data_IF_459125302522
#
_entry.id   IF_459125302522
#
_cell.length_a   1.000
_cell.length_b   1.000
_cell.length_c   1.000
_cell.angle_alpha   90.00
_cell.angle_beta   90.00
_cell.angle_gamma   90.00
#
_symmetry.space_group_name_H-M   'P 1'
#
loop_
_entity.id
_entity.type
_entity.pdbx_description
1 polymer ?
#
# COMPACT_ATOMS: atom_id res chain seq x y z
N UNK A 1 -6.97 23.11 -13.59
CA UNK A 1 -7.51 22.52 -12.66
C UNK A 1 -8.53 20.91 -12.89
N UNK A 2 -10.00 21.88 -13.34
CA UNK A 2 -10.78 20.62 -13.94
C UNK A 2 -9.68 19.52 -15.00
N UNK A 3 -9.23 20.10 -15.78
CA UNK A 3 -8.64 19.19 -16.89
C UNK A 3 -8.08 18.50 -16.45
N UNK A 4 -6.82 18.44 -15.51
CA UNK A 4 -5.96 17.79 -14.22
C UNK A 4 -6.52 16.75 -13.64
N UNK A 5 -7.71 16.58 -13.13
CA UNK A 5 -8.38 16.20 -12.48
C UNK A 5 -9.14 14.97 -12.87
N UNK A 6 -9.60 15.69 -14.36
CA UNK A 6 -10.41 14.69 -15.31
C UNK A 6 -9.12 13.65 -16.04
N UNK A 7 -8.28 14.36 -16.33
CA UNK A 7 -7.52 13.80 -17.00
C UNK A 7 -6.79 12.26 -15.85
N UNK A 8 -6.38 12.44 -14.54
CA UNK A 8 -6.17 11.70 -13.18
C UNK A 8 -7.17 10.75 -12.97
N UNK A 9 -8.50 11.28 -13.45
CA UNK A 9 -9.83 10.26 -12.98
C UNK A 9 -9.79 8.62 -13.01
N UNK A 10 -9.58 8.18 -13.89
CA UNK A 10 -9.47 6.80 -13.92
C UNK A 10 -8.80 6.49 -13.14
N UNK A 11 -7.47 6.67 -12.78
CA UNK A 11 -6.28 6.59 -11.74
C UNK A 11 -6.84 6.86 -9.92
N UNK A 12 -7.42 8.16 -9.96
CA UNK A 12 -8.23 8.13 -8.89
C UNK A 12 -9.26 7.55 -8.18
N UNK A 13 -10.11 7.43 -9.55
CA UNK A 13 -11.15 6.48 -9.16
C UNK A 13 -10.74 5.14 -8.56
N UNK A 14 -9.76 4.79 -8.96
CA UNK A 14 -9.19 3.33 -8.57
C UNK A 14 -8.77 2.88 -7.18
N UNK A 15 -7.95 4.23 -7.31
CA UNK A 15 -6.57 4.60 -5.74
C UNK A 15 -8.79 4.77 -4.34
N UNK A 16 -9.28 5.13 -5.11
CA UNK A 16 -10.24 5.67 -4.07
C UNK A 16 -11.42 4.22 -4.16
N UNK A 17 -11.57 4.00 -5.09
CA UNK A 17 -12.49 2.06 -4.73
C UNK A 17 -11.75 1.45 -3.83
N UNK A 18 -10.39 1.30 -4.14
CA UNK A 18 -9.54 0.36 -2.94
C UNK A 18 -8.99 1.00 -1.97
N UNK A 19 -9.36 2.61 -1.47
CA UNK A 19 -9.14 2.62 -0.55
C UNK A 19 -10.49 2.02 0.63
N UNK A 20 -11.57 2.29 -0.01
CA UNK A 20 -12.64 1.57 0.53
C UNK A 20 -12.00 0.89 1.43
N UNK A 21 -11.90 -0.49 1.19
CA UNK A 21 -11.15 -1.38 2.32
C UNK A 21 -10.19 -1.07 3.36
N UNK A 22 -9.61 0.06 3.01
CA UNK A 22 -8.49 0.99 4.35
C UNK A 22 -9.81 0.93 5.50
N UNK A 23 -10.90 1.63 5.23
CA UNK A 23 -11.85 2.00 6.22
C UNK A 23 -12.88 1.08 6.66
N UNK A 24 -12.96 0.06 5.58
CA UNK A 24 -13.75 -1.07 6.24
C UNK A 24 -13.52 -2.06 7.40
N UNK A 25 -14.51 -2.49 7.82
CA UNK A 25 -14.75 -3.24 9.09
C UNK A 25 -15.07 -4.46 8.35
N UNK A 26 -14.86 -5.69 8.96
CA UNK A 26 -15.15 -7.07 9.09
C UNK A 26 -16.77 -7.31 9.08
N UNK A 27 -17.04 -8.07 7.86
CA UNK A 27 -18.64 -8.62 8.50
C UNK A 27 -18.53 -9.52 9.71
N UNK A 28 -19.69 -9.76 9.87
CA UNK A 28 -20.15 -10.59 11.06
C UNK A 28 -19.38 -11.87 11.22
N UNK A 29 -19.82 -12.69 10.19
CA UNK A 29 -19.35 -14.10 9.30
C UNK A 29 -17.74 -13.85 9.68
N UNK A 30 -17.06 -12.90 9.32
CA UNK A 30 -15.35 -13.19 9.23
C UNK A 30 -15.11 -12.39 10.47
N UNK A 31 -15.54 -11.93 11.54
CA UNK A 31 -15.50 -11.85 13.01
C UNK A 31 -15.56 -12.93 13.62
N UNK A 32 -15.90 -13.55 13.17
CA UNK A 32 -16.76 -15.02 13.77
C UNK A 32 -15.58 -16.22 13.51
N UNK A 33 -15.92 -16.15 12.20
CA UNK A 33 -14.37 -17.12 11.20
C UNK A 33 -13.05 -16.95 12.58
N UNK A 34 -12.67 -15.19 12.03
CA UNK A 34 -11.53 -15.23 13.09
C UNK A 34 -11.48 -15.45 14.62
N UNK A 35 -12.25 -15.12 15.48
CA UNK A 35 -12.30 -15.38 16.48
C UNK A 35 -12.73 -16.98 17.11
N UNK A 36 -12.91 -18.05 15.79
CA UNK A 36 -13.07 -19.40 15.91
C UNK A 36 -11.40 -20.40 15.48
N UNK A 37 -10.71 -19.11 14.81
CA UNK A 37 -9.41 -19.46 14.02
C UNK A 37 -8.44 -19.55 15.50
N UNK A 38 -8.56 -18.20 16.21
CA UNK A 38 -7.36 -17.60 17.70
C UNK A 38 -7.97 -19.14 18.68
N UNK A 39 -9.38 -19.36 18.63
CA UNK A 39 -10.02 -19.96 19.69
C UNK A 39 -8.83 -21.31 19.19
N UNK A 40 -9.00 -22.11 18.37
CA UNK A 40 -8.83 -23.41 18.31
C UNK A 40 -6.88 -23.27 18.38
N UNK A 41 -6.37 -22.01 17.99
CA UNK A 41 -4.91 -21.88 17.69
C UNK A 41 -4.46 -21.57 19.71
N UNK A 42 -5.44 -21.84 20.26
CA UNK A 42 -5.28 -21.34 21.71
C UNK A 42 -4.73 -19.44 22.01
N UNK A 43 -4.67 -18.97 20.99
CA UNK A 43 -4.61 -17.59 21.19
C UNK A 43 -5.27 -16.68 21.91
N UNK A 44 -6.81 -17.28 21.80
CA UNK A 44 -7.52 -16.33 22.43
C UNK A 44 -8.53 -17.31 23.29
N UNK A 45 -8.92 -17.27 24.60
CA UNK A 45 -9.85 -18.46 25.43
C UNK A 45 -11.11 -17.45 26.37
N UNK A 46 -11.09 -16.27 25.95
CA UNK A 46 -12.20 -15.10 26.06
C UNK A 46 -13.89 -15.34 25.46
N UNK A 47 -14.72 -14.99 25.84
CA UNK A 47 -15.78 -15.14 25.30
C UNK A 47 -16.22 -14.26 23.46
N UNK A 48 -17.03 -14.50 22.69
CA UNK A 48 -16.92 -13.73 21.49
C UNK A 48 -17.35 -12.33 21.57
N UNK A 49 -17.86 -11.78 22.79
CA UNK A 49 -18.16 -10.14 22.72
C UNK A 49 -17.14 -9.64 22.91
N UNK A 50 -16.23 -10.32 24.25
CA UNK A 50 -14.74 -10.14 24.14
C UNK A 50 -13.99 -9.77 22.80
N UNK A 51 -14.04 -10.42 22.66
CA UNK A 51 -12.97 -10.51 20.96
C UNK A 51 -13.36 -9.29 20.07
N UNK A 52 -14.82 -9.27 19.89
CA UNK A 52 -15.43 -8.32 18.62
C UNK A 52 -15.15 -7.05 19.26
N UNK A 53 -15.23 -6.71 20.68
CA UNK A 53 -14.56 -5.51 21.31
C UNK A 53 -13.37 -5.31 20.53
N UNK A 54 -12.24 -5.58 21.13
CA UNK A 54 -10.96 -5.54 20.82
C UNK A 54 -10.57 -5.60 19.23
N UNK A 55 -11.14 -6.74 18.36
CA UNK A 55 -11.71 -6.40 17.02
C UNK A 55 -11.48 -4.96 16.32
N UNK A 56 -12.85 -4.89 16.74
CA UNK A 56 -13.48 -3.58 16.01
C UNK A 56 -12.48 -2.07 16.71
N UNK A 57 -11.67 -2.69 17.73
CA UNK A 57 -10.84 -1.13 17.84
C UNK A 57 -9.35 -1.48 17.48
N UNK A 58 -9.33 -2.29 16.56
CA UNK A 58 -7.69 -2.62 15.82
C UNK A 58 -8.09 -2.56 14.10
N UNK A 59 -9.68 -2.44 13.85
CA UNK A 59 -9.97 -1.94 12.42
C UNK A 59 -10.46 -0.54 12.84
N UNK A 60 -10.28 0.41 13.52
CA UNK A 60 -10.83 1.65 13.75
C UNK A 60 -9.15 2.70 13.50
N UNK A 61 -8.42 1.74 13.02
CA UNK A 61 -6.64 2.39 13.21
C UNK A 61 -6.86 2.16 11.58
N UNK A 62 -6.70 3.36 10.93
CA UNK A 62 -5.91 2.61 9.11
C UNK A 62 -5.05 1.66 9.11
N UNK A 63 -5.57 1.20 7.96
CA UNK A 63 -5.08 -0.26 7.30
C UNK A 63 -3.28 0.24 7.45
N UNK A 64 -2.26 1.28 7.20
CA UNK A 64 -1.14 1.80 6.97
C UNK A 64 -0.46 1.28 8.74
N UNK A 65 -1.44 1.81 9.68
CA UNK A 65 -0.95 1.69 11.42
C UNK A 65 -1.49 -0.19 11.87
N UNK A 66 -2.26 -0.64 11.03
CA UNK A 66 -2.43 -1.91 11.26
C UNK A 66 -1.57 -2.81 11.43
N UNK A 67 -0.59 -3.14 12.45
CA UNK A 67 0.70 -4.10 12.47
C UNK A 67 0.16 -5.13 13.45
N UNK A 68 0.67 -6.16 12.66
CA UNK A 68 0.60 -7.78 13.71
C UNK A 68 0.96 -7.53 15.24
N UNK A 69 1.76 -6.82 15.18
CA UNK A 69 2.34 -6.33 16.88
C UNK A 69 0.92 -5.70 17.43
N UNK A 70 -0.40 -4.78 16.74
CA UNK A 70 -1.24 -4.30 17.28
C UNK A 70 -2.22 -5.68 18.30
N UNK A 71 -2.12 -6.65 17.36
CA UNK A 71 -2.69 -7.95 17.28
C UNK A 71 -1.91 -8.88 18.71
N UNK A 72 -1.00 -9.02 18.33
CA UNK A 72 -0.06 -10.01 19.15
C UNK A 72 -0.16 -9.05 20.69
N UNK A 73 -0.55 -7.99 20.81
CA UNK A 73 -0.55 -7.43 22.18
C UNK A 73 -1.90 -8.21 22.83
N UNK A 74 -2.93 -7.97 22.40
CA UNK A 74 -4.08 -8.26 23.33
C UNK A 74 -4.31 -9.81 22.99
N UNK A 75 -3.86 -10.62 22.20
CA UNK A 75 -4.08 -12.13 22.30
C UNK A 75 -3.03 -12.60 23.66
N UNK A 76 -3.15 -13.99 23.43
CA UNK A 76 -2.44 -14.61 24.96
C UNK A 76 -1.62 -15.32 24.37
N UNK A 77 -1.19 -15.07 23.13
CA UNK A 77 0.22 -15.43 22.44
C UNK A 77 0.53 -14.78 21.30
N UNK A 78 1.18 -14.81 20.65
CA UNK A 78 1.90 -14.32 19.45
C UNK A 78 1.42 -15.38 17.95
N UNK A 79 0.45 -14.07 17.41
CA UNK A 79 0.00 -14.54 16.17
C UNK A 79 0.64 -15.29 15.26
N UNK A 80 0.22 -16.10 14.35
CA UNK A 80 1.52 -16.53 13.50
C UNK A 80 1.36 -15.88 12.50
N UNK A 81 2.12 -15.79 11.26
CA UNK A 81 2.14 -14.52 10.00
C UNK A 81 1.12 -15.33 9.13
N UNK A 82 0.43 -16.63 8.74
CA UNK A 82 -0.37 -16.68 7.81
C UNK A 82 -2.10 -16.83 8.37
N UNK A 83 -2.10 -16.62 9.53
CA UNK A 83 -3.27 -16.54 10.40
C UNK A 83 -3.20 -14.62 10.42
N UNK A 84 -2.11 -14.11 10.84
CA UNK A 84 -2.60 -12.55 10.50
C UNK A 84 -2.73 -12.55 8.95
N UNK A 85 -2.45 -12.93 7.87
CA UNK A 85 -2.97 -12.86 6.54
C UNK A 85 -4.68 -13.08 6.86
N UNK A 86 -5.16 -14.18 7.34
CA UNK A 86 -6.59 -14.30 7.40
C UNK A 86 -7.44 -12.74 8.03
N UNK A 87 -6.15 -12.10 9.02
CA UNK A 87 -6.85 -10.90 9.15
C UNK A 87 -6.97 -9.35 8.03
N UNK A 88 -6.91 -10.28 7.07
CA UNK A 88 -7.00 -9.07 5.26
C UNK A 88 -8.41 -8.79 4.90
N UNK A 89 -8.80 -7.61 4.85
CA UNK A 89 -10.35 -7.52 4.63
C UNK A 89 -10.28 -7.48 2.90
N UNK A 90 -11.25 -8.14 2.09
CA UNK A 90 -11.41 -7.68 0.65
C UNK A 90 -12.90 -7.31 0.75
N UNK A 91 -13.36 -6.72 -0.55
CA UNK A 91 -14.92 -6.53 -0.40
C UNK A 91 -16.11 -7.44 -0.72
N UNK A 92 -15.69 -8.87 -0.37
CA UNK A 92 -16.79 -10.19 -0.01
C UNK A 92 -16.98 -10.31 1.89
N UNK A 93 -15.44 -10.52 2.40
CA UNK A 93 -15.32 -10.56 3.79
C UNK A 93 -15.74 -8.65 4.57
N UNK A 94 -15.36 -8.22 4.33
CA UNK A 94 -15.56 -6.76 4.64
C UNK A 94 -16.60 -5.56 4.36
N UNK A 95 -17.09 -5.04 5.23
CA UNK A 95 -18.84 -3.93 5.06
C UNK A 95 -18.21 -2.46 4.90
N UNK A 96 -18.19 -2.17 3.62
CA UNK A 96 -18.18 -0.65 3.51
C UNK A 96 -19.05 0.43 3.88
N UNK A 97 -18.78 1.25 4.49
CA UNK A 97 -20.01 2.38 4.73
C UNK A 97 -20.35 3.28 3.44
N UNK A 98 -21.79 3.04 3.84
CA UNK A 98 -22.78 3.44 2.49
C UNK A 98 -22.48 5.23 2.10
N UNK A 99 -21.84 5.50 3.43
CA UNK A 99 -21.77 6.82 3.20
C UNK A 99 -20.46 7.36 2.42
N UNK A 100 -19.35 6.26 2.73
CA UNK A 100 -18.08 6.34 1.89
C UNK A 100 -18.43 6.43 0.34
N UNK A 101 -19.07 5.32 0.67
CA UNK A 101 -20.43 5.25 -0.99
C UNK A 101 -20.90 5.87 -2.01
N UNK A 102 -21.26 6.51 -0.81
CA UNK A 102 -22.16 7.81 -2.13
C UNK A 102 -21.23 9.37 -1.97
N UNK A 103 -20.69 9.49 -0.93
CA UNK A 103 -19.92 10.29 -1.30
C UNK A 103 -18.45 10.32 -2.74
N UNK A 104 -17.88 8.58 -2.60
CA UNK A 104 -17.26 8.34 -3.79
C UNK A 104 -18.58 8.82 -5.00
N UNK A 105 -19.80 8.37 -5.46
CA UNK A 105 -20.46 8.36 -6.27
C UNK A 105 -21.01 9.60 -6.64
N UNK A 106 -20.86 10.70 -5.49
CA UNK A 106 -21.01 11.69 -5.93
C UNK A 106 -20.05 12.26 -6.48
N UNK A 107 -18.78 12.42 -5.61
CA UNK A 107 -17.45 12.94 -6.53
C UNK A 107 -16.96 12.56 -7.95
N UNK A 108 -17.39 11.40 -8.24
CA UNK A 108 -17.62 11.02 -9.71
C UNK A 108 -18.50 11.21 -10.63
N UNK A 109 -20.05 11.17 -10.20
CA UNK A 109 -20.65 11.76 -10.67
C UNK A 109 -20.20 13.49 -11.16
N UNK A 110 -19.89 14.09 -10.36
CA UNK A 110 -19.81 16.01 -10.29
C UNK A 110 -19.01 16.14 -11.45
N UNK A 111 -17.65 15.32 -11.05
CA UNK A 111 -16.27 15.56 -12.16
C UNK A 111 -16.60 15.00 -13.80
N UNK A 112 -17.77 13.73 -13.56
CA UNK A 112 -17.76 13.10 -15.38
C UNK A 112 -18.92 14.39 -15.65
N UNK A 113 -19.91 14.98 -14.83
CA UNK A 113 -21.28 15.73 -15.65
C UNK A 113 -20.40 17.31 -15.99
N UNK A 114 -19.44 17.71 -15.12
CA UNK A 114 -18.43 18.75 -15.01
C UNK A 114 -17.23 18.62 -16.69
N UNK A 115 -16.96 17.74 -16.52
CA UNK A 115 -16.11 16.84 -17.66
C UNK A 115 -16.64 17.19 -19.34
N UNK A 116 -17.48 16.70 -19.13
CA UNK A 116 -18.53 16.09 -20.88
C UNK A 116 -19.14 17.10 -20.63
N UNK A 117 -20.07 17.86 -19.78
CA UNK A 117 -20.88 18.91 -20.06
C UNK A 117 -22.13 18.30 -20.48
N UNK A 118 -22.46 17.21 -20.12
CA UNK A 118 -23.70 16.31 -20.17
C UNK A 118 -24.26 15.87 -18.67
N UNK A 119 -25.61 16.08 -18.78
CA UNK A 119 -26.43 15.32 -17.98
C UNK A 119 -26.93 14.09 -18.30
N UNK A 120 -26.40 13.05 -18.97
CA UNK A 120 -26.47 11.56 -19.15
C UNK A 120 -26.92 11.03 -18.26
N UNK A 121 -28.30 10.21 -18.19
CA UNK A 121 -28.11 9.55 -16.85
C UNK A 121 -27.34 7.95 -16.53
N UNK A 122 -26.80 7.75 -17.55
CA UNK A 122 -26.07 6.86 -17.62
C UNK A 122 -24.68 7.04 -16.51
N UNK A 123 -24.49 8.93 -16.10
CA UNK A 123 -23.49 8.80 -15.74
C UNK A 123 -24.09 9.28 -13.92
N UNK A 124 -25.60 9.32 -14.03
CA UNK A 124 -26.16 9.56 -12.36
C UNK A 124 -25.74 9.30 -11.57
N UNK A 125 -25.65 10.07 -10.34
CA UNK A 125 -25.45 9.76 -9.04
C UNK A 125 -25.79 8.16 -8.79
N UNK A 126 -26.88 7.81 -8.83
CA UNK A 126 -27.67 6.30 -8.43
C UNK A 126 -27.14 5.28 -9.36
N UNK A 127 -26.48 5.46 -10.99
CA UNK A 127 -26.21 4.44 -11.06
C UNK A 127 -24.80 4.31 -11.37
N UNK A 128 -23.82 5.21 -10.92
CA UNK A 128 -22.43 4.84 -9.83
C UNK A 128 -22.47 4.46 -8.51
N UNK A 129 -23.64 4.64 -7.79
CA UNK A 129 -23.83 3.98 -6.62
C UNK A 129 -24.09 2.41 -6.53
N UNK A 130 -25.45 2.52 -7.47
CA UNK A 130 -25.15 0.76 -7.74
C UNK A 130 -24.55 0.20 -8.33
N UNK A 131 -23.15 1.06 -9.30
CA UNK A 131 -21.84 0.15 -9.54
C UNK A 131 -20.90 0.30 -8.52
N UNK A 132 -20.74 0.75 -7.81
CA UNK A 132 -20.07 0.76 -6.55
C UNK A 132 -20.24 -0.30 -5.59
N UNK A 133 -21.90 -0.32 -5.16
CA UNK A 133 -22.19 -1.54 -4.99
C UNK A 133 -22.12 -2.72 -5.45
N UNK A 134 -21.66 -2.67 -6.70
CA UNK A 134 -21.80 -4.04 -7.04
C UNK A 134 -20.08 -4.29 -7.14
N UNK A 135 -19.58 -4.02 -7.03
CA UNK A 135 -17.55 -3.45 -6.95
C UNK A 135 -16.96 -3.95 -5.87
N UNK A 136 -18.36 -3.41 -4.49
CA UNK A 136 -17.90 -3.60 -3.07
C UNK A 136 -18.62 -4.66 -2.51
N UNK A 137 -20.04 -5.65 -3.54
CA UNK A 137 -20.05 -7.02 -2.92
C UNK A 137 -19.88 -7.68 -4.04
N UNK A 138 -19.24 -8.16 -4.62
CA UNK A 138 -18.86 -8.66 -5.58
C UNK A 138 -19.45 -10.37 -5.40
N UNK A 139 -20.20 -10.73 -6.59
CA UNK A 139 -20.41 -12.21 -6.70
C UNK A 139 -18.91 -12.91 -6.25
N UNK A 140 -19.12 -14.27 -6.23
CA UNK A 140 -18.44 -15.53 -5.81
C UNK A 140 -17.30 -15.88 -6.81
N UNK A 141 -17.39 -15.57 -7.61
CA UNK A 141 -16.73 -15.46 -9.24
C UNK A 141 -15.84 -14.75 -9.83
N UNK A 142 -16.12 -13.39 -9.01
CA UNK A 142 -15.54 -12.11 -9.23
C UNK A 142 -14.76 -11.17 -8.06
N UNK A 143 -13.80 -10.85 -8.68
CA UNK A 143 -12.55 -10.51 -8.11
C UNK A 143 -13.30 -9.41 -7.19
N UNK A 144 -12.40 -9.48 -5.68
CA UNK A 144 -12.97 -9.01 -4.90
C UNK A 144 -11.64 -8.20 -3.70
N UNK A 145 -10.33 -8.05 -3.86
CA UNK A 145 -9.34 -7.21 -4.02
C UNK A 145 -8.41 -6.97 -5.43
N UNK A 146 -8.25 -5.44 -4.64
CA UNK A 146 -7.06 -4.71 -5.88
C UNK A 146 -8.02 -4.71 -7.24
N UNK A 147 -8.94 -3.70 -6.78
CA UNK A 147 -9.95 -3.50 -8.05
C UNK A 147 -8.82 -2.54 -8.69
N UNK A 148 -9.35 -2.99 -10.16
CA UNK A 148 -8.47 -2.11 -11.34
C UNK A 148 -9.41 -0.85 -11.84
N UNK A 149 -9.34 -0.15 -12.60
CA UNK A 149 -9.98 0.55 -13.82
C UNK A 149 -11.11 -0.12 -14.37
N UNK A 150 -10.29 -0.89 -15.27
CA UNK A 150 -10.83 -1.93 -15.72
C UNK A 150 -12.27 -2.83 -15.50
N UNK A 151 -12.08 -3.17 -14.35
CA UNK A 151 -13.12 -4.08 -13.07
C UNK A 151 -14.50 -3.33 -13.13
N UNK A 152 -14.43 -1.53 -12.34
CA UNK A 152 -15.29 -0.40 -12.62
C UNK A 152 -15.84 -0.42 -13.89
N UNK A 153 -15.20 -0.42 -15.13
CA UNK A 153 -16.10 -0.03 -16.58
C UNK A 153 -16.59 -1.70 -16.44
N UNK A 154 -16.18 -2.52 -16.38
CA UNK A 154 -16.80 -3.80 -16.63
C UNK A 154 -18.01 -3.87 -15.97
N UNK A 155 -18.07 -3.47 -14.63
CA UNK A 155 -19.49 -3.38 -13.63
C UNK A 155 -20.11 -2.39 -13.88
N UNK A 156 -19.96 -1.31 -14.46
CA UNK A 156 -20.63 -0.27 -14.94
C UNK A 156 -21.26 -0.03 -16.21
N UNK A 157 -20.91 -0.78 -17.01
CA UNK A 157 -21.54 -1.80 -18.62
C UNK A 157 -22.66 -2.47 -18.10
N UNK A 158 -21.88 -3.83 -17.37
CA UNK A 158 -23.41 -4.50 -16.40
C UNK A 158 -24.30 -3.56 -15.90
N UNK A 159 -24.63 -2.40 -15.04
CA UNK A 159 -25.58 -1.89 -14.54
C UNK A 159 -26.41 -0.79 -15.52
N UNK A 160 -25.23 -0.44 -16.06
CA UNK A 160 -26.30 0.78 -17.46
C UNK A 160 -26.77 -0.48 -18.45
N UNK A 161 -26.35 -1.42 -18.97
CA UNK A 161 -27.56 -2.11 -19.58
C UNK A 161 -28.65 -2.88 -18.84
N UNK A 162 -28.29 -3.34 -17.75
CA UNK A 162 -29.43 -3.67 -16.75
C UNK A 162 -30.45 -2.94 -16.30
N UNK A 163 -30.46 -1.56 -16.34
CA UNK A 163 -31.02 -0.33 -15.97
C UNK A 163 -32.13 0.30 -17.24
N UNK A 164 -31.10 0.44 -18.42
CA UNK A 164 -31.45 0.78 -19.87
C UNK A 164 -31.29 -0.12 -20.84
N UNK A 165 -31.32 -1.16 -20.55
CA UNK A 165 -30.88 -1.87 -21.66
C UNK A 165 -30.26 -1.32 -22.94
N UNK A 166 -30.26 -0.81 -24.61
CA UNK A 166 -29.67 -1.07 -25.29
C UNK A 166 -29.35 0.92 -25.39
N UNK A 167 -30.99 1.71 -24.97
CA UNK A 167 -31.05 2.60 -25.15
C UNK A 167 -29.95 4.06 -24.65
N UNK A 168 -29.26 4.15 -24.04
CA UNK A 168 -28.04 4.58 -24.00
C UNK A 168 -26.83 4.37 -24.18
N UNK A 169 -26.90 3.23 -25.42
CA UNK A 169 -25.55 2.41 -25.65
C UNK A 169 -24.60 3.63 -26.47
N UNK A 170 -24.98 4.35 -27.58
CA UNK A 170 -23.86 4.64 -27.88
C UNK A 170 -23.19 6.14 -27.19
N UNK A 171 -24.32 6.89 -26.14
CA UNK A 171 -23.50 7.72 -25.10
C UNK A 171 -22.95 7.25 -24.42
N UNK A 172 -22.99 6.37 -23.94
CA UNK A 172 -22.32 5.31 -22.82
C UNK A 172 -20.82 5.01 -23.47
N UNK A 173 -20.77 4.30 -24.43
CA UNK A 173 -19.51 4.35 -25.38
C UNK A 173 -18.71 5.08 -26.02
N UNK A 174 -19.13 6.92 -25.67
CA UNK A 174 -18.49 7.22 -25.90
C UNK A 174 -17.61 8.04 -24.83
N UNK A 175 -18.49 8.00 -23.69
CA UNK A 175 -18.28 8.34 -22.43
C UNK A 175 -16.64 7.36 -22.12
N UNK A 176 -16.90 6.13 -22.30
CA UNK A 176 -16.43 4.77 -22.08
C UNK A 176 -14.47 5.01 -22.76
N UNK A 177 -14.76 5.31 -24.05
CA UNK A 177 -13.96 5.23 -24.86
C UNK A 177 -12.99 5.98 -24.32
N UNK A 178 -13.52 7.57 -24.09
CA UNK A 178 -12.61 8.55 -23.81
C UNK A 178 -11.89 8.50 -22.51
N UNK A 179 -12.74 7.43 -21.61
CA UNK A 179 -12.32 7.11 -20.33
C UNK A 179 -11.04 6.33 -20.52
N UNK A 180 -11.32 5.07 -20.97
CA UNK A 180 -10.14 4.01 -21.73
C UNK A 180 -9.00 4.74 -22.17
N UNK A 181 -8.94 5.81 -23.28
CA UNK A 181 -8.11 6.71 -23.56
C UNK A 181 -6.67 7.31 -22.20
N UNK A 182 -7.92 7.84 -21.62
CA UNK A 182 -7.23 8.54 -20.74
C UNK A 182 -6.48 7.62 -19.72
N UNK A 183 -6.99 6.43 -19.55
CA UNK A 183 -6.20 5.23 -19.14
C UNK A 183 -5.08 5.10 -19.45
N UNK A 184 -5.11 4.68 -21.03
CA UNK A 184 -4.04 4.25 -21.83
C UNK A 184 -2.43 5.00 -21.82
N UNK A 185 -3.10 6.77 -21.82
CA UNK A 185 -2.30 7.62 -21.45
C UNK A 185 -1.66 7.71 -20.33
N UNK A 186 -2.48 8.04 -19.12
CA UNK A 186 -1.57 7.03 -17.61
C UNK A 186 -0.49 5.88 -17.51
N UNK A 187 -1.24 4.72 -18.05
CA UNK A 187 -0.54 3.91 -17.87
C UNK A 187 1.03 4.04 -18.81
N UNK A 188 1.00 4.67 -20.49
CA UNK A 188 2.05 5.22 -20.98
C UNK A 188 3.14 6.13 -20.06
N UNK A 189 2.37 7.31 -19.70
CA UNK A 189 2.98 8.18 -18.80
C UNK A 189 4.21 7.37 -17.74
N UNK A 190 3.30 6.63 -17.27
CA UNK A 190 3.80 5.41 -15.57
C UNK A 190 4.97 4.80 -16.16
N UNK A 191 4.95 4.38 -17.27
CA UNK A 191 6.04 2.89 -18.27
C UNK A 191 6.92 4.44 -18.57
N UNK A 192 6.71 5.36 -19.24
CA UNK A 192 8.05 6.22 -19.58
C UNK A 192 8.37 7.31 -18.03
N UNK A 193 7.78 6.72 -17.01
CA UNK A 193 8.60 8.04 -15.39
C UNK A 193 9.28 6.74 -15.18
N UNK A 194 8.96 5.39 -15.33
CA UNK A 194 9.71 4.34 -14.53
C UNK A 194 10.90 4.09 -15.53
N UNK A 195 11.07 4.43 -16.94
CA UNK A 195 12.64 4.41 -17.42
C UNK A 195 13.36 5.51 -17.73
N UNK A 196 12.38 6.86 -16.82
CA UNK A 196 13.07 7.67 -16.62
C UNK A 196 13.59 7.92 -15.64
N UNK A 197 13.50 6.90 -14.65
CA UNK A 197 14.40 7.01 -13.79
C UNK A 197 15.86 6.35 -13.80
N UNK A 198 16.72 6.76 -13.53
CA UNK A 198 18.03 6.12 -14.21
C UNK A 198 18.13 4.80 -13.71
N UNK A 199 17.91 3.87 -14.81
CA UNK A 199 18.27 2.65 -15.11
C UNK A 199 19.53 2.15 -15.04
N UNK A 200 20.42 3.37 -14.54
CA UNK A 200 22.01 3.33 -14.33
C UNK A 200 22.47 3.68 -13.25
N UNK A 201 22.04 2.60 -11.98
CA UNK A 201 23.11 2.51 -10.94
C UNK A 201 24.33 1.78 -10.74
N UNK A 202 25.11 2.28 -11.57
CA UNK A 202 26.38 1.18 -11.92
C UNK A 202 26.55 0.16 -10.86
N UNK A 203 26.66 -0.97 -11.15
CA UNK A 203 26.98 -2.20 -9.92
C UNK A 203 28.03 -1.94 -9.68
N UNK A 204 28.55 -1.73 -7.92
CA UNK A 204 29.34 -1.26 -7.97
C UNK A 204 30.02 -3.22 -7.49
N UNK A 205 31.29 -3.13 -8.40
CA UNK A 205 31.90 -4.49 -7.82
C UNK A 205 33.15 -3.80 -6.69
N UNK A 206 32.01 -4.64 -5.53
CA UNK A 206 32.82 -4.53 -4.25
C UNK A 206 34.47 -5.68 -4.32
N UNK A 207 35.12 -5.50 -4.11
CA UNK A 207 36.12 -6.69 -3.60
C UNK A 207 35.97 -7.26 -1.76
N UNK A 208 36.49 -8.18 -1.96
CA UNK A 208 36.42 -8.94 -0.87
C UNK A 208 36.36 -8.40 0.47
N UNK A 209 37.56 -7.61 0.63
CA UNK A 209 37.81 -6.97 1.64
C UNK A 209 37.04 -5.33 2.08
N UNK A 210 36.88 -5.14 1.18
CA UNK A 210 35.12 -4.08 1.10
C UNK A 210 33.81 -4.59 1.75
N UNK A 211 34.26 -5.85 1.25
CA UNK A 211 32.76 -6.77 1.87
C UNK A 211 32.94 -7.28 3.16
N UNK A 212 33.90 -8.19 3.23
CA UNK A 212 34.53 -7.92 4.82
C UNK A 212 34.10 -7.27 5.76
N UNK A 213 34.66 -5.99 5.49
CA UNK A 213 34.33 -4.56 5.92
C UNK A 213 32.92 -4.04 6.70
N UNK A 214 31.86 -4.60 5.11
CA UNK A 214 30.78 -3.84 5.00
C UNK A 214 29.55 -5.31 5.89
N UNK A 215 30.35 -6.57 6.15
CA UNK A 215 29.74 -7.40 6.88
C UNK A 215 30.32 -7.36 8.34
N UNK A 216 31.23 -6.70 8.66
CA UNK A 216 31.89 -6.58 9.72
C UNK A 216 30.96 -5.30 10.54
N UNK A 217 30.67 -4.09 9.77
CA UNK A 217 29.71 -2.96 10.51
C UNK A 217 28.69 -3.64 11.19
N UNK A 218 27.91 -4.65 9.79
CA UNK A 218 26.62 -4.89 10.32
C UNK A 218 26.38 -5.72 12.09
N UNK A 219 27.52 -6.52 12.13
CA UNK A 219 27.68 -7.31 13.04
C UNK A 219 28.74 -6.49 14.15
N UNK A 220 29.09 -5.14 13.70
CA UNK A 220 29.22 -4.65 15.14
C UNK A 220 28.32 -3.62 15.61
N UNK A 221 26.96 -3.43 14.82
CA UNK A 221 25.86 -2.60 14.82
C UNK A 221 24.90 -3.39 15.62
N UNK A 222 24.55 -4.91 15.25
CA UNK A 222 23.78 -5.65 15.93
C UNK A 222 24.13 -6.32 17.51
N UNK A 223 26.10 -5.94 17.27
CA UNK A 223 26.35 -6.26 19.29
C UNK A 223 26.56 -5.37 19.77
N UNK A 224 26.43 -4.06 19.33
CA UNK A 224 26.72 -3.04 19.70
C UNK A 224 28.05 -2.71 19.92
N UNK A 225 28.79 -3.40 19.18
CA UNK A 225 30.44 -2.98 19.24
C UNK A 225 30.84 -1.91 18.64
N UNK A 226 32.27 -1.64 18.61
CA UNK A 226 33.20 -0.58 18.49
C UNK A 226 33.22 -1.04 16.49
N UNK A 227 32.58 0.26 15.74
CA UNK A 227 32.39 -0.29 14.18
C UNK A 227 34.00 -0.47 14.12
N UNK A 228 34.20 -1.51 12.74
CA UNK A 228 35.63 -1.75 12.33
C UNK A 228 36.15 -0.06 11.46
N UNK A 229 37.09 -0.03 10.99
CA UNK A 229 37.50 0.92 10.58
C UNK A 229 37.93 0.29 8.85
N UNK A 230 37.44 1.78 8.26
CA UNK A 230 37.49 1.29 6.49
C UNK A 230 39.00 0.72 6.30
N UNK A 231 39.01 -0.02 5.45
CA UNK A 231 40.30 -0.86 4.79
C UNK A 231 40.80 0.14 4.15
N UNK A 232 42.06 0.73 4.20
CA UNK A 232 42.77 1.84 3.78
C UNK A 232 43.22 0.86 2.26
N UNK A 233 42.68 0.90 1.24
CA UNK A 233 42.77 0.28 0.17
C UNK A 233 43.73 0.95 -0.81
N UNK A 234 44.62 1.36 -1.31
CA UNK A 234 45.13 2.58 -2.32
C UNK A 234 45.07 2.51 -3.41
N UNK A 235 43.50 2.69 -3.73
CA UNK A 235 42.68 2.85 -5.30
C UNK A 235 41.77 3.78 -4.95
N UNK A 236 40.92 4.31 -6.22
CA UNK A 236 39.80 5.10 -6.40
C UNK A 236 38.88 4.78 -5.48
N UNK A 237 38.28 5.69 -4.26
CA UNK A 237 37.45 5.20 -3.43
C UNK A 237 35.98 5.21 -4.11
N UNK A 238 35.45 4.29 -4.02
CA UNK A 238 33.79 4.15 -4.47
C UNK A 238 32.68 5.30 -3.37
N UNK A 239 32.09 6.05 -4.23
CA UNK A 239 31.28 7.16 -3.63
C UNK A 239 30.40 6.08 -2.92
N UNK A 240 29.80 5.26 -3.20
CA UNK A 240 29.00 4.77 -1.88
C UNK A 240 29.33 3.95 -0.65
N UNK A 241 30.85 3.75 -0.68
CA UNK A 241 31.77 3.53 0.29
C UNK A 241 31.75 4.69 1.19
N UNK A 242 32.25 5.57 0.34
CA UNK A 242 32.06 7.23 1.22
C UNK A 242 31.33 7.58 1.89
N UNK A 243 30.60 7.46 0.74
CA UNK A 243 29.14 8.03 1.83
C UNK A 243 28.52 7.19 2.92
N UNK A 244 29.05 5.67 3.11
CA UNK A 244 28.82 4.61 4.03
C UNK A 244 29.40 5.42 5.30
N UNK A 245 31.01 5.26 5.18
CA UNK A 245 31.90 6.02 6.02
C UNK A 245 31.79 7.36 6.65
N UNK A 246 30.91 8.34 5.81
CA UNK A 246 30.55 9.62 6.28
C UNK A 246 29.02 9.37 7.21
N UNK A 247 28.53 8.23 7.18
CA UNK A 247 27.50 8.09 8.00
C UNK A 247 27.83 7.08 9.14
N UNK A 248 29.02 6.81 8.81
CA UNK A 248 29.79 5.77 10.32
C UNK A 248 30.05 6.95 10.96
N UNK A 249 31.16 7.70 10.43
CA UNK A 249 31.24 8.83 11.47
C UNK A 249 30.33 9.72 12.12
N UNK A 250 29.33 10.29 11.36
CA UNK A 250 28.45 10.63 11.84
C UNK A 250 27.54 10.16 12.66
N UNK A 251 27.30 8.96 12.95
CA UNK A 251 26.70 7.53 13.70
C UNK A 251 27.87 7.71 15.40
N UNK A 252 29.51 7.63 14.84
CA UNK A 252 30.59 7.71 16.08
C UNK A 252 30.11 9.12 16.83
N UNK A 253 29.91 10.26 16.73
CA UNK A 253 29.69 11.45 16.58
C UNK A 253 28.83 11.73 17.53
N UNK A 254 27.38 11.10 16.90
CA UNK A 254 26.11 10.89 18.11
C UNK A 254 26.29 10.52 19.17
N UNK A 255 27.11 8.96 18.85
CA UNK A 255 27.03 8.08 20.33
C UNK A 255 27.93 8.57 21.02
N UNK A 256 29.41 9.57 21.30
CA UNK A 256 30.06 10.11 21.92
C UNK A 256 29.41 11.29 22.37
N UNK A 257 27.77 12.20 22.32
CA UNK A 257 27.27 13.14 22.22
C UNK A 257 26.40 13.26 23.32
N UNK A 258 26.73 14.01 24.08
CA UNK A 258 25.35 14.02 24.94
C UNK A 258 24.17 14.52 25.52
N UNK A 259 23.65 15.39 23.77
CA UNK A 259 23.11 16.29 23.27
C UNK A 259 21.62 15.29 22.94
N UNK A 260 20.24 15.34 23.96
CA UNK A 260 19.72 14.67 23.90
C UNK A 260 18.73 14.98 22.27
N UNK A 261 18.59 15.91 21.54
CA UNK A 261 18.20 16.08 20.13
C UNK A 261 18.26 15.00 19.57
N UNK A 262 20.40 15.00 19.27
CA UNK A 262 20.98 14.23 18.75
C UNK A 262 20.76 12.32 18.68
N UNK A 263 20.77 12.37 20.08
CA UNK A 263 20.15 11.02 20.68
C UNK A 263 19.10 10.64 19.79
N UNK A 264 18.20 11.20 19.56
CA UNK A 264 16.52 10.52 18.82
C UNK A 264 16.93 10.18 17.68
N UNK A 265 17.79 10.69 17.22
CA UNK A 265 18.56 10.43 15.42
C UNK A 265 19.75 9.32 15.31
N UNK A 266 19.57 8.53 16.74
CA UNK A 266 20.69 7.58 16.38
C UNK A 266 20.22 6.30 15.99
N UNK A 267 18.74 5.84 16.05
CA UNK A 267 17.99 4.84 15.61
C UNK A 267 17.79 4.89 14.27
N UNK A 268 17.74 6.39 13.69
CA UNK A 268 17.30 6.64 12.33
C UNK A 268 18.54 6.49 11.73
N UNK A 269 19.82 6.68 11.71
CA UNK A 269 21.08 6.56 11.54
C UNK A 269 21.73 5.29 11.49
N UNK A 270 21.41 4.55 12.78
CA UNK A 270 21.93 3.07 12.47
C UNK A 270 21.02 2.27 11.93
N UNK A 271 19.46 3.12 11.38
CA UNK A 271 18.84 1.82 10.34
C UNK A 271 19.39 2.55 9.10
N UNK A 272 19.82 3.52 8.98
CA UNK A 272 20.21 3.90 7.61
C UNK A 272 21.96 3.71 7.39
N UNK A 273 22.63 3.03 8.20
CA UNK A 273 23.35 2.12 8.05
C UNK A 273 23.32 1.08 7.77
N UNK A 274 22.15 0.34 8.73
CA UNK A 274 22.32 -1.14 8.20
C UNK A 274 21.50 -1.15 6.83
N UNK A 275 20.55 -0.70 6.33
CA UNK A 275 20.32 -0.04 4.61
C UNK A 275 20.82 -0.42 3.62
N UNK A 276 21.95 0.79 4.03
CA UNK A 276 23.13 0.68 3.29
C UNK A 276 23.93 -0.43 3.16
N UNK A 277 24.48 -1.02 4.28
CA UNK A 277 25.12 -1.95 4.59
C UNK A 277 24.83 -3.01 3.45
N UNK A 278 23.26 -3.33 3.42
CA UNK A 278 22.57 -4.37 2.99
C UNK A 278 22.02 -4.00 1.38
N UNK A 279 22.05 -2.93 0.69
CA UNK A 279 22.45 -3.01 -0.24
C UNK A 279 23.63 -2.99 -0.87
N UNK A 280 24.49 -2.64 -0.27
CA UNK A 280 25.68 -2.76 -0.92
C UNK A 280 26.12 -4.54 -0.99
N UNK A 281 25.52 -5.41 0.11
CA UNK A 281 25.77 -6.70 0.23
C UNK A 281 24.93 -7.61 -0.94
N UNK A 282 23.64 -6.59 -1.81
CA UNK A 282 22.46 -7.57 -2.38
C UNK A 282 23.15 -7.00 -3.68
N UNK A 283 23.46 -6.49 -4.22
CA UNK A 283 24.58 -5.24 -5.05
C UNK A 283 25.94 -6.61 -5.57
N UNK A 284 25.86 -7.25 -4.36
CA UNK A 284 27.23 -8.30 -4.80
C UNK A 284 26.97 -9.41 -5.44
N UNK A 285 25.81 -9.81 -5.74
CA UNK A 285 25.09 -11.13 -6.52
C UNK A 285 24.77 -10.99 -7.81
N UNK A 286 25.56 -10.77 -8.39
CA UNK A 286 25.49 -10.78 -10.04
C UNK A 286 26.91 -11.38 -10.71
#
# INVERSE_FOLDING_TARGET
>A
MIKELWHSFPRTLEQRINALLDEAEPTPAKAFQLYKVCQNENLWQDSFEKFQKHLNEFFALPKVERRKSHVDVFLNAPLHTHLFEDFELNFRNAVVDNRSLLNLANWAHHLMRVAQKTDCLVISEDVLVKTLRYITNPPLFEKAKDIKFEDFCDAWKKIVFNLFGRKYDSEFQKILRELEWLQAQLKSEELQQQDRRPAFMPTIYLTQTEIDWTIGILKALDANTQLPKFPLSRGPQKQRLIDLERTIRLYNIVQTTKDPEFLKHKENIKATIINRCEGLLRDKAA
#
